data_IF_544683804320
#
_entry.id   IF_544683804320
#
_cell.length_a   1.000
_cell.length_b   1.000
_cell.length_c   1.000
_cell.angle_alpha   90.00
_cell.angle_beta   90.00
_cell.angle_gamma   90.00
#
_symmetry.space_group_name_H-M   'P 1'
#
loop_
_entity.id
_entity.type
_entity.pdbx_description
1 polymer ?
#
# COMPACT_ATOMS: atom_id res chain seq x y z
N UNK A 1 0.81 -9.47 -7.62
CA UNK A 1 -0.26 -9.70 -6.55
C UNK A 1 -1.24 -8.74 -6.19
N UNK A 2 -2.22 -9.33 -6.08
CA UNK A 2 -3.40 -8.56 -5.35
C UNK A 2 -4.30 -8.32 -3.92
N UNK A 3 -4.44 -7.91 -2.84
CA UNK A 3 -4.71 -7.66 -1.54
C UNK A 3 -5.68 -6.72 -1.61
N UNK A 4 -7.18 -7.28 -1.35
CA UNK A 4 -7.96 -6.26 -1.02
C UNK A 4 -7.95 -5.81 0.52
N UNK A 5 -8.36 -4.68 0.68
CA UNK A 5 -8.48 -3.83 2.32
C UNK A 5 -9.88 -3.65 2.53
N UNK A 6 -10.86 -4.27 3.09
CA UNK A 6 -12.19 -3.85 2.82
C UNK A 6 -12.43 -2.49 3.87
N UNK A 7 -13.09 -1.32 3.35
CA UNK A 7 -13.13 -0.30 4.69
C UNK A 7 -14.94 0.02 4.13
N UNK A 8 -15.41 1.05 5.12
CA UNK A 8 -16.82 1.45 5.41
C UNK A 8 -16.93 2.94 5.16
N UNK A 9 -15.30 3.50 4.81
CA UNK A 9 -15.26 5.10 4.07
C UNK A 9 -16.13 5.38 3.01
N UNK A 10 -16.31 6.39 2.99
CA UNK A 10 -16.65 7.23 1.31
C UNK A 10 -15.62 7.20 1.05
N UNK A 11 -15.07 6.96 -0.47
CA UNK A 11 -14.07 7.49 -1.28
C UNK A 11 -13.20 8.86 -0.97
N UNK A 12 -13.86 9.76 -0.68
CA UNK A 12 -13.19 11.04 -0.35
C UNK A 12 -12.68 10.86 1.08
N UNK A 13 -12.87 10.34 1.82
CA UNK A 13 -12.31 9.76 3.46
C UNK A 13 -11.44 9.22 2.87
N UNK A 14 -11.05 8.66 2.46
CA UNK A 14 -10.02 7.15 2.10
C UNK A 14 -9.16 7.72 1.32
N UNK A 15 -9.50 8.82 -0.02
CA UNK A 15 -8.54 9.60 -0.30
C UNK A 15 -7.40 10.20 0.28
N UNK A 16 -8.12 10.75 1.40
CA UNK A 16 -7.88 11.82 2.17
C UNK A 16 -6.04 11.27 3.59
N UNK A 17 -7.15 10.24 3.81
CA UNK A 17 -6.79 9.05 4.79
C UNK A 17 -5.25 8.63 4.28
N UNK A 18 -5.28 8.40 2.96
CA UNK A 18 -4.25 7.69 1.70
C UNK A 18 -3.35 8.49 1.71
N UNK A 19 -3.41 9.83 1.14
CA UNK A 19 -2.35 10.83 0.79
C UNK A 19 -1.64 11.84 2.63
N UNK A 20 -2.70 11.60 3.62
CA UNK A 20 -2.41 12.34 4.97
C UNK A 20 -0.92 10.81 5.60
N UNK A 21 -1.60 9.72 4.61
CA UNK A 21 -0.55 8.73 5.83
C UNK A 21 0.61 7.80 4.50
N UNK A 22 0.21 8.42 3.67
CA UNK A 22 1.47 7.86 2.16
C UNK A 22 2.75 7.96 2.86
N UNK A 23 3.40 9.16 3.50
CA UNK A 23 4.98 8.59 4.26
C UNK A 23 4.96 7.78 5.27
N UNK A 24 3.85 6.95 5.45
CA UNK A 24 4.23 5.98 6.86
C UNK A 24 4.21 4.46 5.95
N UNK A 25 4.18 4.67 4.50
CA UNK A 25 3.95 3.69 3.67
C UNK A 25 5.44 2.65 3.79
N UNK A 26 6.73 3.19 3.75
CA UNK A 26 8.00 2.58 3.99
C UNK A 26 7.83 1.77 5.07
N UNK A 27 6.86 1.86 6.40
CA UNK A 27 7.14 1.63 7.80
C UNK A 27 6.18 -0.07 7.73
N UNK A 28 5.77 -0.17 6.31
CA UNK A 28 5.02 -1.64 5.76
C UNK A 28 6.18 -2.44 5.47
N UNK A 29 7.79 -2.18 4.99
CA UNK A 29 8.21 -3.24 4.56
C UNK A 29 9.29 -3.52 5.50
N UNK A 30 9.19 -4.92 6.13
CA UNK A 30 10.31 -5.52 7.17
C UNK A 30 11.77 -5.03 6.76
N UNK A 31 12.51 -4.45 7.97
CA UNK A 31 13.90 -4.11 7.56
C UNK A 31 14.20 -3.03 7.82
N UNK A 32 13.22 -1.65 7.76
CA UNK A 32 13.85 -0.27 7.59
C UNK A 32 14.24 0.05 7.13
N UNK A 33 14.90 -0.11 5.68
CA UNK A 33 15.86 -0.02 4.74
C UNK A 33 14.77 0.64 3.29
N UNK A 34 13.54 0.54 3.29
CA UNK A 34 13.12 0.52 2.41
C UNK A 34 12.64 2.17 2.18
N UNK A 35 12.76 2.20 0.44
CA UNK A 35 11.97 3.76 0.06
C UNK A 35 11.31 3.06 -0.62
N UNK A 36 10.04 4.10 -0.31
CA UNK A 36 8.90 3.97 -0.83
C UNK A 36 8.60 5.65 -1.31
N UNK A 37 8.49 5.42 -2.91
CA UNK A 37 7.74 6.69 -4.01
C UNK A 37 6.75 6.45 -4.03
N UNK A 38 5.69 7.57 -3.85
CA UNK A 38 4.14 7.63 -4.27
C UNK A 38 4.12 9.30 -5.17
N UNK A 39 2.99 8.39 -5.84
CA UNK A 39 2.50 9.31 -7.08
C UNK A 39 1.24 9.05 -7.32
N UNK A 40 0.24 10.05 -7.82
CA UNK A 40 -1.41 10.00 -7.41
C UNK A 40 -1.53 10.33 -9.32
N UNK A 41 -1.70 9.70 -9.92
CA UNK A 41 -1.81 9.56 -11.39
C UNK A 41 -3.35 9.96 -11.73
N UNK A 42 -4.17 9.63 -10.74
CA UNK A 42 -5.68 10.07 -10.92
C UNK A 42 -6.11 10.20 -9.51
N UNK A 43 -7.08 11.04 -8.88
CA UNK A 43 -7.98 11.09 -7.81
C UNK A 43 -8.11 9.64 -6.99
N UNK A 44 -8.33 8.51 -7.39
CA UNK A 44 -8.45 6.82 -6.92
C UNK A 44 -7.76 6.44 -7.34
N UNK A 45 -6.69 6.79 -7.91
CA UNK A 45 -5.50 5.74 -7.80
C UNK A 45 -3.78 6.50 -7.22
N UNK A 46 -3.09 5.48 -6.46
CA UNK A 46 -1.65 5.89 -6.27
C UNK A 46 -0.63 4.77 -6.64
N UNK A 47 0.07 5.38 -7.54
CA UNK A 47 1.00 4.49 -7.33
C UNK A 47 2.45 4.40 -6.41
N UNK A 48 3.04 3.45 -6.52
CA UNK A 48 4.19 3.07 -5.49
C UNK A 48 5.24 2.67 -6.56
N UNK A 49 6.61 3.05 -6.03
CA UNK A 49 7.77 2.27 -6.82
C UNK A 49 8.22 2.10 -5.19
N UNK A 50 8.74 1.07 -4.45
CA UNK A 50 9.45 0.11 -3.32
C UNK A 50 10.50 0.09 -3.76
N UNK A 51 11.69 0.75 -3.37
CA UNK A 51 13.22 -0.22 -3.54
C UNK A 51 13.15 -0.68 -1.62
N UNK A 52 13.82 -2.14 -1.56
CA UNK A 52 14.55 -2.44 -0.67
C UNK A 52 15.06 -3.53 -0.71
N UNK A 53 16.14 -3.84 0.19
CA UNK A 53 17.31 -4.91 -0.13
C UNK A 53 17.62 -5.17 -1.46
N UNK A 54 18.62 -4.17 -2.60
CA UNK A 54 18.61 -4.31 -3.71
C UNK A 54 17.23 -4.52 -4.85
N UNK A 55 16.07 -4.96 -4.27
CA UNK A 55 15.37 -4.85 -5.16
C UNK A 55 14.34 -3.75 -5.55
N UNK A 56 13.75 -3.63 -6.48
CA UNK A 56 12.68 -2.76 -6.81
C UNK A 56 11.65 -3.55 -7.22
N UNK A 57 10.48 -3.23 -6.58
CA UNK A 57 8.89 -3.36 -6.79
C UNK A 57 8.25 -2.20 -7.28
N UNK A 58 6.95 -2.61 -8.26
CA UNK A 58 6.39 -1.44 -8.19
C UNK A 58 5.13 -2.37 -8.38
N UNK A 59 3.61 -0.93 -7.85
CA UNK A 59 2.67 -1.23 -7.23
C UNK A 59 1.80 -0.21 -7.36
N UNK A 60 0.23 -0.36 -6.93
CA UNK A 60 -0.87 0.89 -6.97
C UNK A 60 -1.41 0.29 -5.68
N UNK A 61 -2.59 1.04 -5.35
CA UNK A 61 -3.63 1.41 -4.69
C UNK A 61 -4.72 2.09 -5.52
N UNK A 62 -5.75 0.91 -5.59
CA UNK A 62 -6.61 1.52 -6.00
C UNK A 62 -8.08 1.86 -4.99
N UNK A 63 -8.50 3.18 -5.44
CA UNK A 63 -9.87 3.02 -4.28
C UNK A 63 -11.31 2.67 -5.15
N UNK A 64 -11.78 1.86 -4.21
CA UNK A 64 -13.43 1.30 -4.71
C UNK A 64 -14.16 1.61 -3.34
N UNK A 65 -15.50 1.51 -3.51
CA UNK A 65 -16.49 1.87 -3.07
C UNK A 65 -16.61 1.19 -1.79
N UNK A 66 -15.83 -0.02 -1.49
CA UNK A 66 -16.07 -0.53 -0.10
C UNK A 66 -14.76 -1.65 -0.10
N UNK A 67 -13.51 -1.24 -0.57
CA UNK A 67 -12.26 -1.37 -0.01
C UNK A 67 -11.07 -0.94 -1.01
N UNK A 68 -9.79 -0.90 -0.56
CA UNK A 68 -8.87 -0.74 -1.27
C UNK A 68 -8.09 -1.70 -1.90
N UNK A 69 -7.56 -1.66 -2.95
CA UNK A 69 -7.11 -2.84 -3.61
C UNK A 69 -5.26 -2.50 -3.70
N UNK A 70 -4.68 -3.60 -3.20
CA UNK A 70 -3.51 -3.22 -3.22
C UNK A 70 -2.98 -4.30 -4.33
N UNK A 71 -2.08 -3.76 -5.49
CA UNK A 71 -1.82 -4.74 -6.77
C UNK A 71 -0.31 -4.24 -6.97
N UNK A 72 0.60 -5.11 -6.49
CA UNK A 72 2.03 -5.44 -6.34
C UNK A 72 2.84 -6.52 -7.30
N UNK A 73 3.67 -5.71 -8.11
CA UNK A 73 4.33 -6.70 -9.30
C UNK A 73 5.49 -7.31 -8.41
N UNK A 74 5.00 -8.57 -8.43
CA UNK A 74 6.04 -8.99 -7.16
C UNK A 74 6.87 -10.01 -8.54
N UNK A 75 8.41 -9.72 -8.44
CA UNK A 75 8.66 -10.95 -9.28
C UNK A 75 8.67 -12.34 -8.83
N UNK A 76 8.79 -13.33 -10.29
CA UNK A 76 8.60 -14.85 -9.61
C UNK A 76 9.69 -15.13 -8.60
N UNK A 77 10.45 -14.93 -9.03
CA UNK A 77 12.01 -15.39 -7.96
C UNK A 77 11.81 -15.00 -6.48
N UNK A 78 10.99 -14.14 -6.10
CA UNK A 78 10.15 -13.39 -4.96
C UNK A 78 9.04 -13.91 -4.39
N UNK A 79 8.63 -15.25 -5.29
CA UNK A 79 7.53 -16.14 -4.47
C UNK A 79 7.28 -16.66 -3.58
N UNK A 80 8.44 -17.09 -2.88
CA UNK A 80 8.28 -17.30 -1.28
C UNK A 80 8.39 -16.34 -0.56
N UNK A 81 8.05 -15.23 -0.47
CA UNK A 81 7.79 -14.17 0.13
C UNK A 81 6.77 -13.62 0.07
N UNK A 82 6.24 -14.05 -0.38
CA UNK A 82 4.31 -14.08 -1.02
C UNK A 82 3.48 -14.06 0.70
N UNK A 83 3.39 -14.54 0.88
CA UNK A 83 2.32 -14.69 2.66
C UNK A 83 3.26 -13.61 3.21
N UNK A 84 4.27 -13.25 3.73
CA UNK A 84 4.71 -12.40 4.52
C UNK A 84 4.69 -11.07 4.12
N UNK A 85 4.61 -10.95 2.83
CA UNK A 85 4.09 -9.58 1.62
C UNK A 85 2.62 -8.60 1.85
N UNK A 86 2.16 -9.91 1.76
CA UNK A 86 0.60 -10.29 1.99
C UNK A 86 0.03 -9.84 3.45
N UNK A 87 0.74 -10.00 4.56
CA UNK A 87 0.48 -9.73 5.64
C UNK A 87 0.76 -8.74 5.94
N UNK A 88 2.42 -7.91 5.85
CA UNK A 88 2.77 -6.79 5.78
C UNK A 88 1.65 -5.62 4.91
N UNK A 89 0.96 -6.18 3.72
CA UNK A 89 0.00 -4.74 3.08
C UNK A 89 -1.27 -5.35 3.49
N UNK A 90 -1.41 -6.26 4.37
CA UNK A 90 -3.00 -6.23 4.90
C UNK A 90 -2.54 -5.23 6.29
N UNK A 91 -1.60 -5.40 6.84
CA UNK A 91 -1.65 -4.61 8.53
C UNK A 91 -1.30 -3.31 7.78
N UNK A 92 -0.39 -2.79 6.90
CA UNK A 92 -0.36 -1.45 6.56
C UNK A 92 -1.77 -0.99 5.98
N UNK A 93 -2.01 -1.77 5.30
CA UNK A 93 -3.43 -0.92 4.33
C UNK A 93 -4.46 -0.60 5.54
N UNK A 94 -4.66 -1.24 6.77
CA UNK A 94 -5.73 -0.88 7.42
C UNK A 94 -4.99 0.12 8.85
N UNK A 95 -3.87 0.59 8.81
CA UNK A 95 -3.14 1.51 9.64
C UNK A 95 -3.62 2.74 8.47
N UNK A 96 -3.22 2.88 6.98
CA UNK A 96 -3.44 3.99 6.53
C UNK A 96 -4.53 4.26 6.24
N UNK A 97 -5.75 3.39 6.72
CA UNK A 97 -7.21 3.66 6.60
C UNK A 97 -7.70 3.92 8.23
N UNK A 98 -6.44 3.75 9.10
CA UNK A 98 -7.05 4.89 10.75
C UNK A 98 -7.35 5.96 10.21
N UNK A 99 -8.53 6.79 11.06
CA UNK A 99 -8.37 8.29 11.15
C UNK A 99 -7.29 8.56 11.98
N UNK A 100 -6.85 10.07 11.96
CA UNK A 100 -5.91 10.48 12.85
C UNK A 100 -6.23 9.46 14.07
N UNK A 101 -5.15 9.75 14.51
CA UNK A 101 -4.77 9.22 16.09
C UNK A 101 -4.51 10.74 17.14
N UNK A 102 -5.52 10.44 17.74
CA UNK A 102 -5.60 11.51 18.72
C UNK A 102 -4.83 11.41 19.68
#
# INVERSE_FOLDING_TARGET
>A
MRVPIPHRLEREEVRRRLRDNSHRMADAIPGGMAQVDTSWPSEDRMTMAISAMGQALNGHIDIEDQQVVFEIDLPPALGFLTPMIEGAIQQQGQKMLEGPRD
#
